data_IF_785506486926
#
_entry.id   IF_785506486926
#
_cell.length_a   1.000
_cell.length_b   1.000
_cell.length_c   1.000
_cell.angle_alpha   90.00
_cell.angle_beta   90.00
_cell.angle_gamma   90.00
#
_symmetry.space_group_name_H-M   'P 1'
#
loop_
_entity.id
_entity.type
_entity.pdbx_description
1 polymer ?
#
# COMPACT_ATOMS: atom_id res chain seq x y z
N UNK A 1 -33.18 27.49 32.54
CA UNK A 1 -33.32 27.47 30.91
C UNK A 1 -31.71 26.93 30.76
N UNK A 2 -31.58 25.75 30.54
CA UNK A 2 -31.01 25.10 29.13
C UNK A 2 -29.25 25.54 28.77
N UNK A 3 -28.55 24.73 28.88
CA UNK A 3 -27.45 24.78 28.07
C UNK A 3 -26.60 23.34 28.13
N UNK A 4 -27.96 21.94 27.36
CA UNK A 4 -27.32 21.00 27.13
C UNK A 4 -26.54 21.20 25.78
N UNK A 5 -25.41 21.76 25.95
CA UNK A 5 -24.08 21.43 24.42
C UNK A 5 -24.34 20.22 24.11
N UNK A 6 -25.21 19.62 23.25
CA UNK A 6 -24.80 18.80 22.47
C UNK A 6 -23.53 18.55 22.00
N UNK A 7 -22.87 17.30 22.07
CA UNK A 7 -21.32 16.97 21.30
C UNK A 7 -22.13 16.38 20.53
N UNK A 8 -22.27 17.16 19.59
CA UNK A 8 -22.02 15.84 17.78
C UNK A 8 -20.99 16.04 17.89
N UNK A 9 -20.30 14.90 18.02
CA UNK A 9 -19.19 13.84 17.69
C UNK A 9 -19.63 13.21 16.39
N UNK A 10 -19.33 14.27 15.04
CA UNK A 10 -19.49 13.25 13.91
C UNK A 10 -18.32 12.41 13.68
N UNK A 11 -17.95 11.37 14.14
CA UNK A 11 -17.35 10.67 13.23
C UNK A 11 -17.59 10.69 12.50
N UNK A 12 -16.43 11.43 11.35
CA UNK A 12 -16.15 10.68 10.43
C UNK A 12 -15.54 9.76 10.03
N UNK A 13 -16.60 8.73 9.47
CA UNK A 13 -15.79 7.62 9.16
C UNK A 13 -15.27 7.33 8.02
N UNK A 14 -14.10 7.96 7.85
CA UNK A 14 -13.21 7.84 6.81
C UNK A 14 -13.49 6.36 6.05
N UNK A 15 -13.65 6.41 4.96
CA UNK A 15 -14.27 5.11 4.22
C UNK A 15 -12.60 4.74 3.95
N UNK A 16 -12.19 3.62 4.70
CA UNK A 16 -10.29 3.49 4.61
C UNK A 16 -10.71 2.19 3.16
N UNK A 17 -10.52 2.81 2.14
CA UNK A 17 -10.27 1.86 0.81
C UNK A 17 -8.79 1.27 0.74
N UNK A 18 -8.92 -0.18 0.86
CA UNK A 18 -7.67 -0.78 0.90
C UNK A 18 -7.57 -1.53 -0.62
N UNK A 19 -6.23 -1.35 -1.30
CA UNK A 19 -5.78 -2.13 -2.16
C UNK A 19 -5.57 -3.50 -1.79
N UNK A 20 -5.38 -4.43 -2.20
CA UNK A 20 -5.45 -5.77 -2.08
C UNK A 20 -4.04 -6.54 -2.73
N UNK A 21 -2.71 -6.94 -2.20
CA UNK A 21 -1.59 -7.48 -2.78
C UNK A 21 -1.57 -9.09 -2.27
N UNK A 22 -0.88 -9.42 -3.31
CA UNK A 22 -0.18 -10.97 -3.23
C UNK A 22 1.44 -10.93 -3.04
N UNK A 23 2.14 -10.88 -2.11
CA UNK A 23 3.32 -10.68 -2.25
C UNK A 23 4.40 -11.91 -1.95
N UNK A 24 5.47 -11.86 -3.22
CA UNK A 24 6.11 -13.09 -3.38
C UNK A 24 7.73 -12.97 -3.38
N UNK A 25 8.15 -14.16 -2.86
CA UNK A 25 9.57 -14.26 -2.43
C UNK A 25 10.46 -13.70 -3.98
N UNK A 26 10.18 -14.39 -4.80
CA UNK A 26 10.73 -14.02 -6.08
C UNK A 26 10.33 -13.09 -7.34
N UNK A 27 11.30 -12.08 -7.64
CA UNK A 27 10.68 -11.09 -8.81
C UNK A 27 9.75 -11.46 -9.95
N UNK A 28 9.96 -13.04 -10.39
CA UNK A 28 8.92 -13.44 -11.16
C UNK A 28 7.40 -13.83 -10.45
N UNK A 29 7.04 -13.11 -9.36
CA UNK A 29 5.88 -13.71 -8.94
C UNK A 29 5.48 -15.39 -8.47
N UNK A 30 6.65 -16.29 -8.17
CA UNK A 30 6.92 -17.44 -7.69
C UNK A 30 7.24 -16.82 -6.04
N UNK A 31 6.71 -17.96 -5.85
CA UNK A 31 7.20 -18.37 -3.84
C UNK A 31 5.93 -17.08 -3.10
N UNK A 32 4.76 -17.59 -3.12
CA UNK A 32 3.75 -16.72 -2.29
C UNK A 32 4.15 -16.34 -0.91
N UNK A 33 4.05 -15.60 -0.09
CA UNK A 33 4.13 -15.56 0.69
C UNK A 33 2.92 -14.51 1.77
N UNK A 34 2.35 -14.17 1.02
CA UNK A 34 1.00 -13.47 1.82
C UNK A 34 0.48 -12.68 1.05
N UNK A 35 -1.26 -12.51 1.38
CA UNK A 35 -1.86 -11.23 0.87
C UNK A 35 -2.12 -10.59 2.23
N UNK A 36 -2.29 -9.29 1.54
CA UNK A 36 -2.16 -7.82 2.69
C UNK A 36 -2.78 -6.83 1.82
N UNK A 37 -3.35 -6.52 2.96
CA UNK A 37 -4.46 -4.81 2.61
C UNK A 37 -3.11 -3.63 2.87
N UNK A 38 -3.71 -2.68 1.57
CA UNK A 38 -2.63 -1.43 1.83
C UNK A 38 -3.63 -0.53 1.80
N UNK A 39 -3.73 0.13 3.14
CA UNK A 39 -4.99 1.47 2.97
C UNK A 39 -4.53 2.75 2.38
N UNK A 40 -5.36 3.51 2.22
CA UNK A 40 -5.31 5.08 1.43
C UNK A 40 -4.37 5.68 2.15
N UNK A 41 -3.63 6.55 1.86
CA UNK A 41 -2.73 7.51 2.83
C UNK A 41 -2.20 6.66 4.27
N UNK A 42 -1.82 5.24 3.84
CA UNK A 42 -1.13 4.63 5.07
C UNK A 42 -0.08 4.15 4.63
N UNK A 43 1.26 3.47 5.47
CA UNK A 43 1.95 3.01 4.94
C UNK A 43 2.29 1.34 5.57
N UNK A 44 2.04 -0.25 5.18
CA UNK A 44 2.17 -0.82 5.60
C UNK A 44 3.68 -1.32 5.87
N UNK A 45 4.04 -2.27 6.98
CA UNK A 45 5.40 -2.86 6.85
C UNK A 45 4.61 -4.69 6.63
N UNK A 46 5.53 -4.68 5.76
CA UNK A 46 5.52 -6.03 4.79
C UNK A 46 6.22 -7.55 5.26
N UNK A 47 7.37 -6.56 5.47
CA UNK A 47 8.62 -8.20 6.39
C UNK A 47 9.30 -8.67 5.34
N UNK A 48 9.61 -7.78 4.00
CA UNK A 48 10.63 -8.72 3.16
C UNK A 48 9.58 -9.03 1.93
N UNK A 49 9.46 -8.86 0.67
CA UNK A 49 8.81 -9.29 -0.98
C UNK A 49 9.63 -8.77 -1.94
N UNK A 50 10.19 -9.90 -3.07
CA UNK A 50 10.35 -9.31 -4.11
C UNK A 50 9.53 -8.95 -5.29
N UNK A 51 8.57 -9.11 -5.38
CA UNK A 51 7.35 -8.82 -6.28
C UNK A 51 6.00 -8.83 -5.96
N UNK A 52 5.01 -7.97 -6.26
CA UNK A 52 3.27 -8.03 -5.75
C UNK A 52 2.33 -8.15 -6.76
N UNK A 53 1.63 -8.87 -6.12
CA UNK A 53 0.30 -8.76 -7.38
C UNK A 53 -1.02 -8.30 -6.79
N UNK A 54 -0.95 -7.15 -7.39
CA UNK A 54 -3.06 -6.24 -7.08
C UNK A 54 -3.97 -7.44 -7.30
N UNK A 55 -4.35 -7.84 -6.82
CA UNK A 55 -5.68 -8.56 -6.23
C UNK A 55 -6.95 -7.82 -6.67
N UNK A 56 -6.63 -6.91 -5.66
CA UNK A 56 -8.02 -6.10 -5.76
C UNK A 56 -7.53 -4.60 -5.75
N UNK A 57 -7.99 -4.26 -6.69
CA UNK A 57 -7.75 -2.46 -6.82
C UNK A 57 -8.10 -1.70 -6.13
N UNK A 58 -7.55 -0.77 -6.01
CA UNK A 58 -7.69 0.44 -4.60
C UNK A 58 -8.68 1.53 -5.37
N UNK A 59 -8.32 2.70 -4.79
CA UNK A 59 -9.50 3.85 -5.29
C UNK A 59 -8.71 4.39 -6.33
N UNK A 60 -9.56 5.11 -7.43
CA UNK A 60 -9.25 5.92 -8.54
C UNK A 60 -8.21 6.77 -7.94
N UNK A 61 -6.78 6.94 -9.08
CA UNK A 61 -6.01 7.92 -8.43
C UNK A 61 -5.06 7.75 -7.18
N UNK A 62 -5.35 6.75 -7.11
CA UNK A 62 -4.00 6.22 -5.95
C UNK A 62 -3.16 5.41 -6.77
N UNK A 63 -1.47 5.26 -5.98
CA UNK A 63 -0.49 4.93 -6.70
C UNK A 63 -0.25 3.86 -5.21
N UNK A 64 0.60 2.47 -5.49
CA UNK A 64 0.73 1.80 -4.40
C UNK A 64 2.31 2.02 -4.97
N UNK A 65 3.13 2.53 -3.84
CA UNK A 65 4.41 2.71 -3.90
C UNK A 65 5.31 1.26 -2.75
N UNK A 66 6.17 0.81 -3.70
CA UNK A 66 7.19 0.21 -2.45
C UNK A 66 8.08 1.00 -2.44
N UNK A 67 8.99 0.10 -1.04
CA UNK A 67 9.95 0.51 -0.48
C UNK A 67 11.18 -0.57 -0.03
N UNK A 68 12.44 -0.24 -0.37
CA UNK A 68 13.62 -1.05 -0.24
C UNK A 68 13.67 -1.20 1.39
N UNK A 69 13.21 0.19 2.32
CA UNK A 69 13.22 0.22 3.79
C UNK A 69 11.75 -0.10 4.18
N UNK A 70 12.01 -0.20 5.67
CA UNK A 70 10.49 0.28 6.32
C UNK A 70 10.30 1.62 6.63
N UNK A 71 8.96 1.30 7.39
CA UNK A 71 8.30 2.78 7.39
C UNK A 71 8.05 3.74 6.07
N UNK A 72 7.82 3.11 4.81
CA UNK A 72 7.82 4.01 3.65
C UNK A 72 8.72 5.11 3.45
N UNK A 73 10.13 5.08 4.00
CA UNK A 73 10.83 5.88 3.84
C UNK A 73 11.87 5.52 2.70
N UNK A 74 12.67 6.74 2.10
CA UNK A 74 14.03 6.76 1.55
C UNK A 74 13.32 5.69 0.03
N UNK A 75 14.62 4.89 -0.55
CA UNK A 75 14.68 4.86 -1.98
C UNK A 75 13.03 3.93 -2.24
N UNK A 76 12.27 4.50 -2.92
CA UNK A 76 11.40 3.32 -4.25
C UNK A 76 11.33 2.43 -4.57
N UNK A 77 11.07 1.29 -4.47
CA UNK A 77 11.41 -0.15 -5.62
C UNK A 77 10.82 0.28 -6.53
N UNK A 78 9.23 0.78 -6.68
CA UNK A 78 8.43 0.60 -7.69
C UNK A 78 7.50 1.51 -7.41
N UNK A 79 6.75 2.34 -8.36
CA UNK A 79 5.45 2.89 -8.49
C UNK A 79 4.33 2.45 -9.20
N UNK A 80 3.21 1.42 -9.12
CA UNK A 80 2.07 2.18 -10.23
C UNK A 80 0.56 2.18 -9.45
N UNK A 81 0.09 2.21 -10.66
CA UNK A 81 -1.34 1.78 -10.40
C UNK A 81 -2.60 1.32 -9.84
N UNK A 82 -2.79 1.53 -8.38
CA UNK A 82 -3.82 0.66 -7.74
C UNK A 82 -4.58 -0.09 -8.90
N UNK A 83 -5.00 0.31 -10.13
CA UNK A 83 -5.96 -0.32 -10.77
C UNK A 83 -5.14 -1.00 -11.76
N UNK A 84 -4.26 -1.59 -11.94
CA UNK A 84 -3.41 -2.14 -12.83
C UNK A 84 -3.25 -3.78 -12.10
N UNK A 85 -4.57 -4.54 -12.43
CA UNK A 85 -5.14 -6.03 -11.32
C UNK A 85 -4.12 -6.70 -12.33
N UNK A 86 -3.84 -8.06 -11.59
CA UNK A 86 -3.31 -9.20 -11.94
C UNK A 86 -2.21 -9.67 -12.90
N UNK A 87 -1.58 -8.33 -13.03
CA UNK A 87 0.04 -8.46 -13.34
C UNK A 87 1.16 -8.40 -12.68
N UNK A 88 2.36 -9.31 -12.59
CA UNK A 88 3.22 -9.43 -11.57
C UNK A 88 4.26 -8.19 -11.85
N UNK A 89 3.84 -7.37 -10.80
CA UNK A 89 5.14 -6.43 -10.80
C UNK A 89 6.18 -6.36 -9.45
N UNK A 90 7.76 -6.48 -10.52
CA UNK A 90 8.89 -6.46 -9.52
C UNK A 90 9.10 -5.02 -8.61
N UNK A 91 9.54 -5.74 -7.49
CA UNK A 91 9.83 -4.24 -6.32
C UNK A 91 11.02 -4.74 -5.64
N UNK A 92 12.06 -4.63 -6.78
CA UNK A 92 12.98 -4.81 -6.54
C UNK A 92 14.40 -3.22 -7.09
N UNK A 93 15.17 -3.20 -6.55
CA UNK A 93 16.24 -1.83 -7.01
C UNK A 93 17.80 -2.52 -6.70
N UNK A 94 18.55 -1.16 -6.77
CA UNK A 94 19.96 -1.67 -6.40
C UNK A 94 20.46 -1.84 -4.95
N UNK A 95 19.50 -1.84 -4.02
CA UNK A 95 19.65 -1.80 -2.34
C UNK A 95 18.69 -3.22 -2.22
N UNK A 96 17.98 -3.88 -3.35
CA UNK A 96 17.54 -5.23 -3.12
C UNK A 96 16.05 -5.18 -3.08
N UNK A 97 15.33 -5.95 -2.31
CA UNK A 97 13.91 -6.42 -2.46
C UNK A 97 13.27 -5.41 -1.31
N UNK A 98 11.88 -5.18 -1.12
CA UNK A 98 11.03 -4.09 -0.70
C UNK A 98 10.60 -4.51 0.89
N UNK A 99 10.69 -3.95 1.54
CA UNK A 99 10.00 -4.22 3.01
C UNK A 99 8.91 -3.37 3.68
N UNK A 100 8.58 -2.12 2.55
CA UNK A 100 7.40 -1.91 3.01
C UNK A 100 6.55 -1.54 1.69
N UNK A 101 5.22 -0.66 1.94
CA UNK A 101 4.33 -0.32 0.68
C UNK A 101 3.54 0.38 1.54
N UNK A 102 3.45 2.13 0.38
CA UNK A 102 2.40 3.07 0.90
C UNK A 102 1.07 2.85 -0.01
N UNK A 103 -0.16 3.08 -0.48
CA UNK A 103 -0.78 3.81 -0.81
C UNK A 103 -1.42 5.58 -0.92
N UNK A 104 -0.89 6.23 -1.84
CA UNK A 104 -1.38 7.27 -1.94
C UNK A 104 -1.25 7.81 -3.72
N UNK A 105 -1.93 9.43 -3.38
CA UNK A 105 -1.97 10.12 -4.88
C UNK A 105 -0.56 10.17 -5.68
N UNK A 106 0.75 10.35 -4.92
CA UNK A 106 1.56 10.22 -5.31
C UNK A 106 2.83 9.29 -4.86
N UNK A 107 3.30 9.06 -5.91
CA UNK A 107 4.61 7.91 -5.70
C UNK A 107 5.66 8.56 -4.56
N UNK A 108 5.72 7.33 -4.13
CA UNK A 108 6.91 8.00 -2.65
C UNK A 108 5.91 8.76 -1.81
N UNK A 109 4.74 9.21 -1.45
CA UNK A 109 4.17 9.70 -0.22
C UNK A 109 3.21 8.63 0.37
N UNK A 110 3.24 8.75 1.70
CA UNK A 110 2.10 7.80 2.60
C UNK A 110 0.51 9.30 2.87
#
# INVERSE_FOLDING_TARGET
MQFKALLTLLVAAATSNAVVVDLFTNPDCTGLITSRNIFDNSCALLGGFSAYRITTSGPPGQQLTAYSRNACAGPVTVCTPVAVTGSCVRATNNDGASNAMSSSPVCGTV
#
